data_IF_006064436010
#
_entry.id   IF_006064436010
#
_cell.length_a   1.000
_cell.length_b   1.000
_cell.length_c   1.000
_cell.angle_alpha   90.00
_cell.angle_beta   90.00
_cell.angle_gamma   90.00
#
_symmetry.space_group_name_H-M   'P 1'
#
loop_
_entity.id
_entity.type
_entity.pdbx_description
1 polymer ?
#
# COMPACT_ATOMS: atom_id res chain seq x y z
N UNK A 1 35.00 -31.14 18.80
CA UNK A 1 35.19 -30.78 17.55
C UNK A 1 33.53 -30.39 16.61
N UNK A 2 33.23 -31.65 16.68
CA UNK A 2 31.94 -31.60 15.57
C UNK A 2 30.52 -30.78 16.62
N UNK A 3 30.35 -30.74 17.63
CA UNK A 3 29.72 -29.86 19.06
C UNK A 3 30.06 -28.30 18.56
N UNK A 4 31.11 -28.03 18.58
CA UNK A 4 31.32 -26.65 19.02
C UNK A 4 31.28 -26.03 17.29
N UNK A 5 31.88 -26.91 15.91
CA UNK A 5 31.38 -26.10 14.78
C UNK A 5 29.63 -26.16 14.55
N UNK A 6 28.92 -26.86 15.12
CA UNK A 6 27.66 -27.19 14.95
C UNK A 6 26.86 -25.48 15.94
N UNK A 7 27.43 -25.26 16.70
CA UNK A 7 27.14 -23.99 17.61
C UNK A 7 27.69 -22.90 17.29
N UNK A 8 28.36 -22.95 16.34
CA UNK A 8 29.02 -22.15 15.37
C UNK A 8 28.74 -21.24 14.62
N UNK A 9 27.90 -22.66 13.65
CA UNK A 9 27.18 -22.58 12.01
C UNK A 9 25.54 -22.41 12.91
N UNK A 10 25.00 -22.37 13.55
CA UNK A 10 24.05 -22.12 14.63
C UNK A 10 23.96 -20.42 14.51
N UNK A 11 25.20 -19.97 15.54
CA UNK A 11 25.11 -18.39 15.40
C UNK A 11 25.38 -17.55 14.29
N UNK A 12 25.71 -18.06 13.63
CA UNK A 12 25.99 -17.49 12.12
C UNK A 12 24.42 -17.77 11.50
N UNK A 13 23.89 -18.91 11.52
CA UNK A 13 22.48 -18.56 11.14
C UNK A 13 21.62 -17.79 11.79
N UNK A 14 21.79 -17.69 12.83
CA UNK A 14 21.56 -16.29 13.69
C UNK A 14 21.37 -15.19 13.55
N UNK A 15 22.47 -14.63 13.06
CA UNK A 15 22.86 -13.39 12.95
C UNK A 15 22.81 -13.07 11.64
N UNK A 16 22.46 -13.93 10.32
CA UNK A 16 21.78 -14.03 8.86
C UNK A 16 20.80 -13.57 9.28
N UNK A 17 19.59 -14.00 9.97
CA UNK A 17 17.94 -14.28 10.16
C UNK A 17 18.10 -12.59 10.79
N UNK A 18 18.88 -12.20 11.34
CA UNK A 18 18.45 -10.92 12.53
C UNK A 18 18.96 -10.08 11.65
N UNK A 19 19.68 -10.16 10.51
CA UNK A 19 20.38 -9.05 9.18
C UNK A 19 18.99 -9.02 7.80
N UNK A 20 18.88 -10.27 7.74
CA UNK A 20 17.55 -10.53 7.21
C UNK A 20 16.12 -9.77 7.46
N UNK A 21 15.61 -9.80 8.65
CA UNK A 21 14.83 -9.17 9.11
C UNK A 21 15.08 -7.85 9.24
N UNK A 22 16.25 -7.14 9.69
CA UNK A 22 16.22 -5.95 9.41
C UNK A 22 15.92 -5.05 8.65
N UNK A 23 16.79 -5.81 7.02
CA UNK A 23 16.08 -5.20 5.75
C UNK A 23 14.94 -5.36 5.34
N UNK A 24 13.73 -6.95 5.41
CA UNK A 24 12.67 -6.80 5.64
C UNK A 24 11.65 -5.40 6.16
N UNK A 25 12.39 -5.43 7.56
CA UNK A 25 11.31 -4.30 7.92
C UNK A 25 11.56 -3.11 7.10
N UNK A 26 13.21 -2.66 6.79
CA UNK A 26 13.54 -1.53 5.94
C UNK A 26 12.94 -0.85 4.81
N UNK A 27 12.89 -2.53 4.04
CA UNK A 27 11.86 -2.22 2.85
C UNK A 27 10.20 -1.99 3.03
N UNK A 28 9.62 -2.78 3.96
CA UNK A 28 8.47 -2.67 4.47
C UNK A 28 8.09 -1.12 4.55
N UNK A 29 8.81 -0.89 5.71
CA UNK A 29 8.77 0.96 5.91
C UNK A 29 8.98 1.58 4.65
N UNK A 30 9.91 1.50 3.45
CA UNK A 30 10.36 2.26 2.17
C UNK A 30 9.01 2.29 1.35
N UNK A 31 7.94 0.88 1.81
CA UNK A 31 6.96 0.58 0.30
C UNK A 31 5.88 1.51 0.81
N UNK A 32 5.37 1.53 2.88
CA UNK A 32 4.51 2.22 3.25
C UNK A 32 4.78 3.57 3.07
N UNK A 33 6.01 4.42 3.02
CA UNK A 33 6.49 5.89 3.00
C UNK A 33 6.12 6.55 1.50
N UNK A 34 6.19 5.12 0.13
CA UNK A 34 5.98 5.50 -1.06
C UNK A 34 4.39 5.26 -1.46
N UNK A 35 4.12 4.20 -0.92
CA UNK A 35 2.52 4.38 -1.16
C UNK A 35 1.40 5.52 -0.99
N UNK A 36 1.73 6.08 0.35
CA UNK A 36 1.46 7.29 0.68
C UNK A 36 1.41 8.34 -0.19
N UNK A 37 2.60 8.71 -0.59
CA UNK A 37 2.96 9.93 -1.85
C UNK A 37 2.16 9.45 -3.11
N UNK A 38 2.31 8.13 -3.28
CA UNK A 38 1.18 7.66 -4.43
C UNK A 38 -0.35 8.17 -4.25
N UNK A 39 -0.62 7.47 -2.83
CA UNK A 39 -2.31 8.00 -2.74
C UNK A 39 -2.42 9.57 -2.65
N UNK A 40 -1.60 10.65 -2.20
CA UNK A 40 -1.95 12.15 -2.08
C UNK A 40 -1.20 12.47 -3.53
N UNK A 41 -0.87 12.11 -4.30
CA UNK A 41 -0.81 12.31 -5.59
C UNK A 41 -1.96 11.79 -6.85
N UNK A 42 -2.47 10.70 -6.43
CA UNK A 42 -3.51 10.66 -6.76
C UNK A 42 -4.79 11.08 -6.73
N UNK A 43 -4.84 11.39 -5.23
CA UNK A 43 -5.78 12.51 -4.64
C UNK A 43 -5.64 13.92 -5.73
N UNK A 44 -4.80 14.47 -5.59
CA UNK A 44 -4.50 15.76 -6.33
C UNK A 44 -5.00 15.77 -7.75
N UNK A 45 -4.59 14.33 -8.76
CA UNK A 45 -5.09 14.27 -10.19
C UNK A 45 -6.74 14.25 -9.95
N UNK A 46 -7.28 13.37 -8.85
CA UNK A 46 -8.91 13.24 -8.96
C UNK A 46 -9.16 14.82 -8.92
N UNK A 47 -8.80 15.10 -7.80
CA UNK A 47 -9.11 16.78 -7.42
C UNK A 47 -9.39 18.10 -8.86
N UNK A 48 -7.97 17.51 -9.43
CA UNK A 48 -7.83 18.19 -10.97
C UNK A 48 -8.78 18.28 -11.80
N UNK A 49 -8.96 16.53 -11.73
CA UNK A 49 -9.89 16.06 -12.73
C UNK A 49 -11.62 16.56 -12.42
N UNK A 50 -11.92 16.54 -11.14
CA UNK A 50 -12.81 17.45 -10.89
C UNK A 50 -13.35 18.83 -11.47
N UNK A 51 -12.30 19.56 -10.90
CA UNK A 51 -12.53 21.02 -11.41
C UNK A 51 -12.62 21.07 -13.04
N UNK A 52 -11.89 20.26 -13.76
CA UNK A 52 -12.02 20.17 -14.84
C UNK A 52 -13.46 19.83 -15.75
N UNK A 53 -13.77 19.06 -14.99
CA UNK A 53 -15.66 18.63 -15.08
C UNK A 53 -16.66 19.88 -14.89
N UNK A 54 -16.25 20.45 -13.35
CA UNK A 54 -16.85 21.49 -13.34
C UNK A 54 -16.81 22.81 -14.52
N UNK A 55 -15.55 22.86 -14.79
CA UNK A 55 -15.10 23.99 -16.07
C UNK A 55 -15.68 23.80 -17.49
N UNK A 56 -15.68 22.29 -17.78
CA UNK A 56 -16.56 21.72 -19.26
C UNK A 56 -18.24 22.00 -18.55
N UNK A 57 -18.68 22.12 -17.39
CA UNK A 57 -19.99 21.77 -17.18
C UNK A 57 -20.28 23.50 -17.71
N UNK A 58 -20.00 23.98 -16.81
CA UNK A 58 -19.67 25.89 -16.68
C UNK A 58 -19.97 26.02 -18.55
N UNK A 59 -19.03 26.08 -19.28
CA UNK A 59 -18.61 25.95 -20.31
C UNK A 59 -19.76 25.75 -21.25
N UNK A 60 -20.62 24.67 -21.10
CA UNK A 60 -21.59 23.84 -21.65
C UNK A 60 -22.92 24.92 -21.87
N UNK A 61 -23.47 25.01 -19.97
CA UNK A 61 -23.69 26.13 -19.79
C UNK A 61 -24.54 27.48 -21.01
N UNK A 62 -22.99 28.06 -21.27
CA UNK A 62 -23.29 28.73 -21.85
C UNK A 62 -22.84 28.93 -23.01
N UNK A 63 -23.19 27.86 -23.88
CA UNK A 63 -22.84 27.15 -25.37
C UNK A 63 -21.09 26.86 -25.72
N UNK A 64 -20.15 27.42 -25.21
CA UNK A 64 -18.77 27.00 -25.05
C UNK A 64 -17.91 25.83 -24.86
N UNK A 65 -19.17 24.90 -24.69
CA UNK A 65 -18.56 23.36 -24.79
C UNK A 65 -19.65 22.07 -25.48
N UNK A 66 -19.18 21.29 -25.54
CA UNK A 66 -20.03 20.11 -26.10
C UNK A 66 -20.74 19.19 -24.78
N UNK A 67 -21.25 18.14 -25.76
CA UNK A 67 -21.72 17.13 -24.77
C UNK A 67 -20.57 15.98 -24.78
N UNK A 68 -19.98 16.00 -25.77
CA UNK A 68 -18.64 15.00 -25.88
C UNK A 68 -17.04 15.75 -24.94
N UNK A 69 -17.33 16.78 -24.73
CA UNK A 69 -16.33 16.90 -23.83
C UNK A 69 -16.62 16.96 -22.65
N UNK A 70 -18.03 17.26 -22.23
CA UNK A 70 -18.06 16.74 -20.64
C UNK A 70 -18.07 15.32 -20.20
N UNK A 71 -18.39 14.14 -21.39
CA UNK A 71 -18.10 12.93 -21.23
C UNK A 71 -16.44 12.77 -21.28
N UNK A 72 -16.11 13.35 -21.53
CA UNK A 72 -14.56 13.24 -21.51
C UNK A 72 -13.87 13.46 -20.34
N UNK A 73 -14.52 14.40 -19.85
CA UNK A 73 -14.38 15.39 -18.59
C UNK A 73 -14.32 14.19 -17.55
N UNK A 74 -16.15 13.73 -17.59
CA UNK A 74 -16.21 12.59 -16.59
C UNK A 74 -15.84 11.08 -16.78
N UNK A 75 -14.67 10.95 -17.80
CA UNK A 75 -13.98 9.72 -18.21
C UNK A 75 -13.16 9.75 -17.49
N UNK A 76 -12.22 10.87 -17.43
CA UNK A 76 -11.04 11.38 -17.16
C UNK A 76 -11.02 11.38 -15.27
N UNK A 77 -12.05 12.13 -15.03
CA UNK A 77 -12.33 11.75 -13.42
C UNK A 77 -12.70 10.30 -12.79
N UNK A 78 -13.46 9.69 -13.25
CA UNK A 78 -13.67 8.34 -13.16
C UNK A 78 -12.63 7.43 -13.56
N UNK A 79 -11.35 7.57 -14.44
CA UNK A 79 -10.02 7.06 -13.99
C UNK A 79 -9.10 7.68 -12.94
N UNK A 80 -8.91 8.92 -12.66
CA UNK A 80 -9.00 9.27 -11.42
C UNK A 80 -9.15 8.87 -10.21
N UNK A 81 -10.35 8.50 -10.17
CA UNK A 81 -10.63 8.14 -9.04
C UNK A 81 -10.31 6.41 -8.57
N UNK A 82 -10.61 5.83 -9.94
CA UNK A 82 -9.87 4.36 -9.90
C UNK A 82 -8.63 3.96 -9.29
N UNK A 83 -7.86 4.95 -9.53
CA UNK A 83 -6.32 5.85 -9.05
C UNK A 83 -6.28 5.87 -7.96
N UNK A 84 -6.83 7.00 -7.56
CA UNK A 84 -6.86 7.54 -5.67
C UNK A 84 -7.62 6.12 -5.03
N UNK A 85 -8.32 5.50 -5.49
CA UNK A 85 -8.79 3.53 -4.91
C UNK A 85 -7.70 3.15 -4.85
N UNK A 86 -7.28 2.84 -6.00
CA UNK A 86 -6.07 1.47 -6.27
C UNK A 86 -4.81 1.89 -5.29
N UNK A 87 -4.73 3.22 -5.52
CA UNK A 87 -3.31 3.76 -4.22
C UNK A 87 -3.58 3.63 -2.96
N UNK A 88 -4.82 4.02 -2.41
CA UNK A 88 -4.71 3.71 -1.19
C UNK A 88 -5.46 1.98 -0.76
N UNK A 89 -5.92 1.06 -1.47
CA UNK A 89 -5.98 -0.16 -1.48
C UNK A 89 -4.13 -0.59 -0.92
N UNK A 90 -3.10 -0.41 -2.37
CA UNK A 90 -1.90 -0.51 -1.92
C UNK A 90 -1.31 0.05 -0.92
N UNK A 91 -1.60 1.31 -0.54
CA UNK A 91 -1.17 1.70 1.13
C UNK A 91 -1.46 1.16 2.21
N UNK A 92 -2.85 0.63 2.43
CA UNK A 92 -3.12 -0.07 2.97
C UNK A 92 -2.68 -2.00 3.32
N UNK A 93 -2.27 -2.46 1.99
CA UNK A 93 -1.32 -3.57 2.11
C UNK A 93 -0.24 -3.74 2.37
N UNK A 94 0.43 -2.66 2.16
CA UNK A 94 2.15 -2.08 2.36
C UNK A 94 2.00 -1.91 4.21
N UNK A 95 1.41 -1.21 4.62
CA UNK A 95 0.94 -1.22 6.09
C UNK A 95 0.59 -2.56 6.53
N UNK A 96 -0.31 -3.34 6.40
CA UNK A 96 0.14 -4.92 6.69
C UNK A 96 1.04 -5.45 6.36
N UNK A 97 1.88 -5.40 5.85
CA UNK A 97 3.24 -6.07 5.34
C UNK A 97 4.18 -5.74 6.12
N UNK A 98 4.40 -4.47 6.34
CA UNK A 98 5.07 -3.87 7.57
C UNK A 98 4.53 -4.32 8.96
N UNK A 99 3.29 -4.15 9.63
CA UNK A 99 2.98 -5.18 10.59
C UNK A 99 3.69 -6.86 10.45
N UNK A 100 3.47 -7.37 9.40
CA UNK A 100 3.58 -8.26 9.27
C UNK A 100 5.73 -8.57 9.35
N UNK A 101 6.35 -7.72 8.99
CA UNK A 101 8.03 -7.77 9.19
C UNK A 101 7.93 -7.29 10.92
N UNK A 102 7.72 -6.67 11.26
CA UNK A 102 7.63 -6.91 12.54
C UNK A 102 7.07 -7.63 13.42
N UNK A 103 6.69 -8.13 12.58
CA UNK A 103 5.41 -9.55 14.02
C UNK A 103 4.73 -9.21 14.86
N UNK A 104 4.14 -8.04 14.35
CA UNK A 104 3.08 -7.10 14.91
C UNK A 104 1.59 -7.55 14.84
N UNK A 105 1.67 -8.51 13.08
CA UNK A 105 0.42 -8.41 12.35
C UNK A 105 -0.47 -9.24 13.60
N UNK A 106 -0.41 -10.15 14.60
CA UNK A 106 -1.42 -10.72 14.92
C UNK A 106 -2.22 -10.09 16.27
N UNK A 107 -1.18 -9.11 16.79
CA UNK A 107 -1.92 -8.02 17.97
C UNK A 107 -2.34 -7.28 17.31
N UNK A 108 -1.72 -6.20 16.12
CA UNK A 108 -2.61 -5.18 15.14
C UNK A 108 -3.51 -5.63 14.80
N UNK A 109 -4.10 -6.94 14.13
CA UNK A 109 -5.54 -7.46 14.32
C UNK A 109 -6.02 -7.81 14.88
N UNK A 110 -5.94 -8.18 16.22
CA UNK A 110 -6.42 -9.02 17.32
C UNK A 110 -6.67 -9.79 16.88
N UNK A 111 -5.87 -10.96 15.83
CA UNK A 111 -6.22 -12.18 15.66
C UNK A 111 -5.67 -13.18 16.79
N UNK A 112 -6.21 -14.02 17.42
CA UNK A 112 -6.06 -14.60 17.87
C UNK A 112 -6.05 -16.12 17.39
N UNK A 113 -4.81 -17.17 17.38
CA UNK A 113 -4.37 -18.44 17.01
C UNK A 113 -5.02 -19.16 18.42
N UNK A 114 -6.40 -19.72 17.65
CA UNK A 114 -7.24 -21.00 18.29
C UNK A 114 -5.39 -22.36 18.38
N UNK A 115 -4.63 -22.26 18.99
CA UNK A 115 -3.85 -23.46 18.50
C UNK A 115 -4.92 -24.71 18.85
N UNK A 116 -4.61 -25.30 18.07
CA UNK A 116 -5.41 -27.10 17.60
C UNK A 116 -4.20 -27.93 18.67
N UNK A 117 -3.81 -28.33 19.26
CA UNK A 117 -3.47 -29.01 20.51
C UNK A 117 -3.26 -30.20 19.23
N UNK A 118 -2.09 -30.45 18.47
CA UNK A 118 -2.20 -32.38 18.25
C UNK A 118 -1.82 -32.72 19.49
N UNK A 119 -3.24 -33.68 19.78
CA UNK A 119 -3.13 -34.86 20.46
C UNK A 119 -2.23 -35.80 20.10
N UNK A 120 -1.32 -35.88 20.78
CA UNK A 120 -0.61 -37.11 20.79
C UNK A 120 -0.49 -38.22 20.07
#
# INVERSE_FOLDING_TARGET
NRSKLKKQQASLNVKRKELDIVVEVREAVRQVMTNIERVNATRKARELAQKRLEVEEKKYSVGRSTSLEILRAQEDLATAEGNEAKAIIDYEISSGNLEKAKGTILDAYDIKLEEEETKT
#
